data_IF_483649221545
#
_entry.id   IF_483649221545
#
_cell.length_a   1.000
_cell.length_b   1.000
_cell.length_c   1.000
_cell.angle_alpha   90.00
_cell.angle_beta   90.00
_cell.angle_gamma   90.00
#
_symmetry.space_group_name_H-M   'P 1'
#
loop_
_entity.id
_entity.type
_entity.pdbx_description
1 polymer ?
#
# COMPACT_ATOMS: atom_id res chain seq x y z
N UNK A 1 -74.55 -39.97 -0.08
CA UNK A 1 -75.75 -38.48 -0.71
C UNK A 1 -74.87 -37.74 0.43
N UNK A 2 -73.87 -36.79 0.27
CA UNK A 2 -73.23 -35.44 1.38
C UNK A 2 -72.88 -34.60 0.09
N UNK A 3 -73.59 -33.85 0.46
CA UNK A 3 -73.22 -32.30 -0.45
C UNK A 3 -72.33 -31.45 0.62
N UNK A 4 -71.28 -31.50 -0.68
CA UNK A 4 -69.92 -30.52 -0.55
C UNK A 4 -70.13 -28.95 -0.83
N UNK A 5 -70.18 -28.13 0.68
CA UNK A 5 -70.07 -26.77 0.51
C UNK A 5 -68.94 -26.28 0.18
N UNK A 6 -68.52 -25.63 -1.00
CA UNK A 6 -67.84 -24.52 -1.88
C UNK A 6 -67.75 -23.34 -0.81
N UNK A 7 -66.62 -22.84 0.07
CA UNK A 7 -66.68 -21.77 0.34
C UNK A 7 -66.15 -20.74 -0.22
N UNK A 8 -66.58 -19.90 -1.14
CA UNK A 8 -65.87 -18.68 -1.99
C UNK A 8 -65.35 -17.41 -0.91
N UNK A 9 -63.87 -17.78 -0.79
CA UNK A 9 -63.33 -16.76 -0.31
C UNK A 9 -63.29 -15.37 -1.48
N UNK A 10 -63.41 -14.07 -1.00
CA UNK A 10 -63.20 -13.06 -1.65
C UNK A 10 -61.58 -12.65 -1.84
N UNK A 11 -61.19 -12.34 -3.01
CA UNK A 11 -59.64 -11.90 -3.31
C UNK A 11 -60.00 -10.74 -2.69
N UNK A 12 -59.02 -10.29 -1.89
CA UNK A 12 -58.64 -8.58 -1.79
C UNK A 12 -57.52 -8.38 -2.85
N UNK A 13 -57.14 -7.60 -4.08
CA UNK A 13 -56.48 -6.87 -4.03
C UNK A 13 -55.48 -5.74 -3.86
N UNK A 14 -54.78 -6.09 -2.75
CA UNK A 14 -54.07 -4.90 -2.18
C UNK A 14 -53.29 -4.56 -3.25
N UNK A 15 -53.64 -3.39 -3.89
CA UNK A 15 -52.75 -2.17 -4.34
C UNK A 15 -52.19 -1.36 -3.53
N UNK A 16 -50.83 -2.64 -3.78
CA UNK A 16 -49.50 -1.45 -2.24
C UNK A 16 -48.99 -0.34 -3.80
N UNK A 17 -48.97 0.84 -2.89
CA UNK A 17 -48.83 2.06 -3.89
C UNK A 17 -47.26 2.15 -3.47
N UNK A 18 -46.48 1.91 -5.23
CA UNK A 18 -45.15 2.12 -5.12
C UNK A 18 -44.96 3.51 -4.73
N UNK A 19 -44.04 3.53 -3.29
CA UNK A 19 -43.52 4.61 -2.91
C UNK A 19 -41.80 4.86 -3.79
N UNK A 20 -42.08 5.66 -4.55
CA UNK A 20 -40.58 5.79 -5.32
C UNK A 20 -39.19 6.22 -4.00
N UNK A 21 -38.20 5.53 -4.20
CA UNK A 21 -37.39 5.17 -3.58
C UNK A 21 -36.59 6.81 -3.86
N UNK A 22 -36.05 7.53 -2.56
CA UNK A 22 -35.77 8.86 -2.43
C UNK A 22 -34.42 8.72 -3.57
N UNK A 23 -34.59 10.07 -4.20
CA UNK A 23 -33.24 9.69 -5.06
C UNK A 23 -32.24 10.04 -4.33
N UNK A 24 -31.09 9.50 -4.61
CA UNK A 24 -30.07 9.64 -4.22
C UNK A 24 -29.64 10.97 -3.85
N UNK A 25 -29.21 11.79 -2.56
CA UNK A 25 -28.79 13.09 -2.54
C UNK A 25 -27.74 13.59 -3.25
N UNK A 26 -27.85 14.73 -4.14
CA UNK A 26 -26.80 14.73 -4.84
C UNK A 26 -25.87 15.84 -4.26
N UNK A 27 -25.59 15.83 -3.09
CA UNK A 27 -24.05 16.02 -2.19
C UNK A 27 -23.13 15.32 -2.51
N UNK A 28 -22.49 15.38 -3.35
CA UNK A 28 -21.45 15.21 -3.52
C UNK A 28 -20.60 15.93 -2.50
N UNK A 29 -20.54 16.21 -0.94
CA UNK A 29 -19.60 16.65 -0.39
C UNK A 29 -18.29 16.59 -0.99
N UNK A 30 -18.02 18.01 -2.32
CA UNK A 30 -16.27 18.26 -2.47
C UNK A 30 -15.76 18.18 -0.67
N UNK A 31 -15.58 17.90 -0.04
CA UNK A 31 -14.50 17.50 0.45
C UNK A 31 -13.25 18.60 0.48
N UNK A 32 -13.28 19.70 0.37
CA UNK A 32 -12.32 20.64 0.09
C UNK A 32 -10.78 20.25 1.17
N UNK A 33 -10.41 19.55 0.32
CA UNK A 33 -8.77 19.40 0.59
C UNK A 33 -8.19 20.06 1.80
N UNK A 34 -8.26 19.91 2.81
CA UNK A 34 -7.35 20.63 3.90
C UNK A 34 -6.05 20.67 3.44
N UNK A 35 -5.51 22.27 3.35
CA UNK A 35 -4.07 22.67 3.03
C UNK A 35 -3.30 21.33 3.86
N UNK A 36 -2.64 20.79 3.03
CA UNK A 36 -1.18 20.10 3.47
C UNK A 36 -0.33 21.15 4.62
N UNK A 37 0.17 19.94 5.96
CA UNK A 37 1.34 21.12 6.61
C UNK A 37 2.66 21.29 5.50
N UNK A 38 3.17 22.33 5.96
CA UNK A 38 4.39 22.62 4.97
C UNK A 38 5.47 21.79 5.04
N UNK A 39 5.47 21.06 6.43
CA UNK A 39 6.12 19.92 6.07
C UNK A 39 5.70 18.41 4.89
N UNK A 40 4.68 18.04 5.06
CA UNK A 40 3.79 17.30 4.28
C UNK A 40 3.56 17.73 2.45
N UNK A 41 3.98 19.00 2.27
CA UNK A 41 4.31 19.60 1.20
C UNK A 41 5.61 18.88 0.72
N UNK A 42 6.19 19.69 1.70
CA UNK A 42 8.03 19.05 0.76
C UNK A 42 8.42 17.54 0.49
N UNK A 43 7.76 17.03 1.83
CA UNK A 43 7.31 15.63 1.26
C UNK A 43 6.76 15.00 -0.23
N UNK A 44 5.87 15.55 -0.49
CA UNK A 44 5.15 15.52 -1.78
C UNK A 44 6.24 16.18 -3.12
N UNK A 45 6.59 17.05 -2.89
CA UNK A 45 7.40 17.92 -3.89
C UNK A 45 8.77 17.11 -4.05
N UNK A 46 9.20 16.17 -2.64
CA UNK A 46 10.38 14.99 -2.90
C UNK A 46 9.96 14.30 -3.87
N UNK A 47 9.01 13.54 -3.35
CA UNK A 47 7.75 12.30 -4.36
C UNK A 47 8.47 12.76 -5.56
N UNK A 48 8.25 14.09 -6.06
CA UNK A 48 7.26 14.15 -7.41
C UNK A 48 8.93 14.44 -8.64
N UNK A 49 10.00 14.33 -7.71
CA UNK A 49 11.36 14.65 -8.23
C UNK A 49 11.45 13.18 -9.10
N UNK A 50 10.84 12.10 -8.48
CA UNK A 50 11.62 11.00 -8.86
C UNK A 50 10.74 10.08 -10.16
N UNK A 51 11.52 10.06 -10.67
CA UNK A 51 11.27 9.40 -12.52
C UNK A 51 11.68 7.68 -12.29
N UNK A 52 10.27 7.02 -12.55
CA UNK A 52 10.80 5.13 -12.69
C UNK A 52 10.16 4.62 -13.40
N UNK A 53 11.04 3.88 -14.32
CA UNK A 53 10.58 3.28 -15.33
C UNK A 53 10.53 1.64 -15.46
N UNK A 54 9.69 1.35 -16.02
CA UNK A 54 9.18 -0.34 -16.46
C UNK A 54 10.47 -0.92 -17.06
N UNK A 55 11.58 -0.06 -18.09
CA UNK A 55 12.36 -0.33 -18.71
C UNK A 55 13.86 0.36 -18.85
N UNK A 56 15.06 -0.55 -18.88
CA UNK A 56 16.33 0.13 -19.14
C UNK A 56 16.44 1.42 -19.42
N UNK A 57 15.54 1.44 -20.77
CA UNK A 57 15.82 2.80 -21.89
C UNK A 57 15.64 3.66 -21.24
N UNK A 58 14.15 3.66 -20.17
CA UNK A 58 13.71 4.74 -19.33
C UNK A 58 12.13 4.94 -20.41
N UNK A 59 11.88 4.40 -21.10
CA UNK A 59 11.03 4.42 -22.68
C UNK A 59 9.28 4.34 -21.65
N UNK A 60 9.24 3.44 -20.87
CA UNK A 60 7.75 3.19 -20.57
C UNK A 60 8.13 3.87 -18.97
N UNK A 61 7.79 5.11 -18.38
CA UNK A 61 7.91 5.78 -17.46
C UNK A 61 6.92 5.24 -16.70
N UNK A 62 6.82 5.07 -15.45
CA UNK A 62 6.02 5.34 -14.02
C UNK A 62 5.10 6.10 -13.62
N UNK A 63 3.12 6.26 -13.39
CA UNK A 63 2.68 6.97 -12.72
C UNK A 63 3.08 7.56 -11.77
N UNK A 64 3.14 8.76 -10.78
CA UNK A 64 3.56 8.63 -9.35
C UNK A 64 1.56 8.86 -8.73
N UNK A 65 1.10 8.37 -7.99
CA UNK A 65 -0.29 8.18 -7.70
C UNK A 65 -0.02 9.93 -6.69
N UNK A 66 -1.27 10.35 -6.89
CA UNK A 66 -0.86 12.00 -6.89
C UNK A 66 -0.77 12.18 -5.64
N UNK A 67 -1.08 11.91 -4.53
CA UNK A 67 -1.74 11.66 -3.08
C UNK A 67 -0.74 10.63 -2.40
N UNK A 68 -0.17 10.78 -1.45
CA UNK A 68 0.24 9.80 -0.71
C UNK A 68 -0.81 9.02 0.27
N UNK A 69 -0.72 7.25 0.07
CA UNK A 69 -1.55 6.64 0.39
C UNK A 69 -1.45 6.38 1.64
N UNK A 70 -0.59 6.84 1.95
CA UNK A 70 -0.55 6.94 3.72
C UNK A 70 0.27 7.87 3.98
N UNK A 71 -0.32 8.55 5.55
CA UNK A 71 0.78 9.53 6.32
C UNK A 71 0.63 9.02 7.66
N UNK A 72 2.32 9.20 8.30
CA UNK A 72 2.15 8.95 9.53
C UNK A 72 3.60 9.65 10.32
N UNK A 73 3.00 9.32 11.66
CA UNK A 73 3.47 10.79 12.48
C UNK A 73 4.11 9.71 13.93
N UNK A 74 5.25 9.80 14.67
CA UNK A 74 5.24 9.29 16.44
C UNK A 74 5.49 10.05 17.37
N UNK A 75 5.67 10.20 18.49
CA UNK A 75 5.78 10.83 19.48
C UNK A 75 7.49 11.39 19.57
N UNK A 76 8.17 10.55 18.93
CA UNK A 76 9.96 10.92 18.55
C UNK A 76 10.27 12.20 17.61
N UNK A 77 8.98 12.55 17.15
CA UNK A 77 9.01 13.40 16.25
C UNK A 77 9.49 13.25 14.50
N UNK A 78 8.86 11.63 14.58
CA UNK A 78 9.29 11.52 13.21
C UNK A 78 7.75 11.60 12.27
N UNK A 79 8.23 11.86 11.12
CA UNK A 79 6.41 11.65 9.94
C UNK A 79 7.38 11.10 9.07
N UNK A 80 6.30 10.60 8.11
CA UNK A 80 6.71 10.61 6.41
C UNK A 80 5.07 10.26 6.08
N UNK A 81 5.30 10.17 4.29
CA UNK A 81 4.54 9.92 3.88
C UNK A 81 4.82 8.71 2.87
N UNK A 82 3.62 7.99 2.26
CA UNK A 82 3.97 7.10 1.76
C UNK A 82 3.59 6.76 0.37
N UNK A 83 4.02 6.49 -1.04
CA UNK A 83 3.62 6.81 -2.09
C UNK A 83 3.91 5.89 -3.09
N UNK A 84 3.27 5.72 -3.94
CA UNK A 84 3.07 4.61 -4.97
C UNK A 84 3.21 5.09 -6.42
N UNK A 85 4.24 4.58 -6.98
CA UNK A 85 4.05 5.13 -8.81
C UNK A 85 3.51 3.48 -9.62
N UNK A 86 2.84 3.66 -10.49
CA UNK A 86 2.19 2.68 -11.11
C UNK A 86 2.06 2.70 -12.14
N UNK A 87 1.72 1.26 -13.18
CA UNK A 87 1.94 1.33 -14.05
C UNK A 87 0.31 0.61 -14.72
N UNK A 88 -0.10 1.71 -15.39
CA UNK A 88 -1.80 0.71 -15.38
C UNK A 88 -2.28 0.42 -14.64
N UNK A 89 -2.31 1.38 -13.67
CA UNK A 89 -3.02 0.96 -12.32
C UNK A 89 -2.11 0.47 -11.58
N UNK A 90 -1.16 -1.11 -11.66
CA UNK A 90 -0.90 -1.88 -10.60
C UNK A 90 0.16 -1.28 -10.35
N UNK A 91 0.93 -0.96 -8.94
CA UNK A 91 1.53 -1.24 -8.29
C UNK A 91 3.06 -1.52 -8.55
N UNK A 92 4.18 -0.67 -8.99
CA UNK A 92 5.65 -1.14 -9.07
C UNK A 92 6.78 -0.53 -8.38
N UNK A 93 6.53 0.43 -7.72
CA UNK A 93 7.59 1.06 -6.93
C UNK A 93 7.04 1.73 -5.66
N UNK A 94 7.33 1.72 -4.52
CA UNK A 94 6.45 2.33 -3.41
C UNK A 94 7.75 3.02 -2.26
N UNK A 95 7.47 3.69 -2.39
CA UNK A 95 8.25 4.96 -1.81
C UNK A 95 7.84 5.55 -0.45
N UNK A 96 8.82 6.10 0.26
CA UNK A 96 8.34 7.18 1.85
C UNK A 96 9.34 7.95 1.51
N UNK A 97 9.14 9.63 1.70
CA UNK A 97 9.66 10.69 2.11
C UNK A 97 9.11 11.24 3.43
N UNK A 98 10.39 10.92 4.21
CA UNK A 98 10.58 11.13 6.19
C UNK A 98 11.17 12.26 6.07
N UNK A 99 11.15 12.54 7.47
CA UNK A 99 11.92 12.89 8.26
C UNK A 99 12.06 13.14 9.86
N UNK A 100 13.50 12.97 10.43
CA UNK A 100 13.36 12.69 11.59
C UNK A 100 13.21 14.12 12.62
N UNK A 101 13.70 13.98 13.90
CA UNK A 101 13.48 15.34 15.21
C UNK A 101 14.60 16.31 14.29
N UNK A 102 14.30 17.44 14.21
CA UNK A 102 15.13 18.69 14.67
C UNK A 102 14.34 19.96 14.82
N UNK A 103 15.07 20.83 15.42
CA UNK A 103 14.29 22.51 15.95
C UNK A 103 14.30 23.44 14.57
N UNK A 104 15.60 23.88 13.63
CA UNK A 104 15.57 25.01 12.83
C UNK A 104 15.01 23.87 11.39
N UNK A 105 15.59 22.97 11.32
CA UNK A 105 15.59 22.14 10.08
C UNK A 105 15.60 20.52 10.47
N UNK A 106 14.90 19.66 9.52
CA UNK A 106 15.04 18.48 9.84
C UNK A 106 15.53 17.71 8.51
N UNK A 107 16.19 16.63 9.23
CA UNK A 107 17.08 15.43 8.46
C UNK A 107 16.08 15.10 7.69
N UNK A 108 16.13 14.68 6.11
CA UNK A 108 14.81 14.15 5.63
C UNK A 108 16.06 12.41 5.26
N UNK A 109 14.91 11.55 4.66
CA UNK A 109 15.03 10.50 4.53
C UNK A 109 14.46 9.94 3.26
N UNK A 110 14.87 8.98 1.96
CA UNK A 110 13.76 8.70 0.76
C UNK A 110 13.85 7.45 0.98
N UNK A 111 13.38 6.47 0.99
CA UNK A 111 13.04 5.39 1.07
C UNK A 111 12.60 4.74 -0.74
N UNK A 112 13.00 4.13 -0.96
CA UNK A 112 12.11 3.21 -1.77
C UNK A 112 12.41 1.44 -2.23
N UNK A 113 10.63 0.69 -2.40
CA UNK A 113 11.09 -0.80 -2.96
C UNK A 113 10.23 -1.22 -3.65
N UNK A 114 10.78 -1.53 -4.75
CA UNK A 114 10.21 -2.89 -6.30
C UNK A 114 8.91 -3.18 -5.66
N UNK A 115 7.98 -2.91 -6.06
CA UNK A 115 6.64 -4.07 -6.40
C UNK A 115 6.96 -5.00 -7.81
N UNK A 116 7.85 -4.52 -8.50
CA UNK A 116 7.93 -5.00 -9.85
C UNK A 116 8.30 -6.64 -9.63
N UNK A 117 7.72 -7.35 -10.52
CA UNK A 117 8.60 -8.89 -11.14
C UNK A 117 9.82 -8.67 -11.66
N UNK A 118 9.56 -7.94 -12.69
CA UNK A 118 10.47 -7.41 -13.59
C UNK A 118 11.43 -6.39 -12.88
N UNK A 119 12.67 -6.74 -13.35
CA UNK A 119 13.68 -5.22 -13.23
C UNK A 119 13.07 -4.28 -13.92
N UNK A 120 13.20 -2.80 -13.17
CA UNK A 120 12.97 -1.60 -13.30
C UNK A 120 14.15 -0.80 -14.03
N UNK A 121 14.44 -0.10 -14.57
CA UNK A 121 15.14 0.81 -15.47
C UNK A 121 16.14 1.55 -13.95
N UNK A 122 17.04 1.79 -14.25
CA UNK A 122 18.01 2.49 -13.12
C UNK A 122 17.60 3.69 -12.91
N UNK A 123 17.63 4.29 -11.95
CA UNK A 123 16.88 5.22 -10.96
C UNK A 123 18.47 5.99 -10.07
N UNK A 124 18.23 7.31 -10.79
CA UNK A 124 19.75 8.40 -9.81
C UNK A 124 18.68 8.64 -8.36
N UNK A 125 19.34 8.41 -7.60
CA UNK A 125 19.19 8.45 -6.08
C UNK A 125 19.78 9.97 -5.67
N UNK A 126 20.68 9.91 -5.99
CA UNK A 126 21.94 10.97 -5.56
C UNK A 126 22.44 10.79 -6.74
N UNK A 127 23.48 12.35 -6.72
CA UNK A 127 24.94 12.35 -7.80
C UNK A 127 25.72 10.90 -7.67
N UNK A 128 25.81 10.43 -6.72
CA UNK A 128 26.62 9.32 -6.68
C UNK A 128 26.08 7.98 -6.52
N UNK A 129 24.67 8.27 -6.40
CA UNK A 129 24.22 6.71 -6.03
C UNK A 129 22.56 6.64 -7.00
N UNK A 130 23.09 5.33 -7.45
CA UNK A 130 22.11 5.04 -9.27
C UNK A 130 21.54 3.23 -8.29
N UNK A 131 20.25 3.45 -8.39
CA UNK A 131 19.53 2.34 -7.83
C UNK A 131 18.95 1.87 -9.16
N UNK A 132 19.28 -0.11 -8.77
CA UNK A 132 18.83 -0.89 -10.06
C UNK A 132 18.24 -1.89 -9.40
N UNK A 133 16.77 -1.51 -9.02
CA UNK A 133 15.86 -2.76 -8.63
C UNK A 133 15.87 -4.03 -9.73
N UNK A 134 16.05 -5.41 -8.89
CA UNK A 134 16.15 -6.70 -9.66
C UNK A 134 15.15 -7.12 -10.06
N UNK A 135 13.59 -6.64 -9.65
CA UNK A 135 12.37 -7.40 -9.62
C UNK A 135 12.10 -8.40 -7.83
N UNK A 136 11.20 -8.64 -7.97
CA UNK A 136 10.46 -9.47 -6.54
C UNK A 136 9.42 -10.97 -7.20
N UNK A 137 9.99 -11.84 -6.59
CA UNK A 137 9.41 -12.67 -6.30
C UNK A 137 7.30 -12.57 -5.78
N UNK A 138 6.92 -13.34 -5.83
CA UNK A 138 5.52 -13.82 -5.77
C UNK A 138 5.51 -15.43 -4.86
N UNK A 139 4.20 -15.37 -3.77
CA UNK A 139 4.48 -16.79 -2.79
C UNK A 139 2.75 -16.96 -3.18
N UNK A 140 2.49 -18.09 -3.94
CA UNK A 140 1.00 -18.98 -4.39
C UNK A 140 0.45 -18.52 -2.52
N UNK A 141 -0.53 -18.68 -2.66
CA UNK A 141 -1.45 -18.35 -1.73
C UNK A 141 -2.85 -19.37 -1.59
N UNK A 142 -2.88 -20.63 -0.70
CA UNK A 142 -4.30 -21.45 -0.89
C UNK A 142 -6.03 -20.71 -1.00
N UNK A 143 -6.62 -21.19 -1.86
CA UNK A 143 -8.03 -20.69 -2.02
C UNK A 143 -7.99 -20.19 -2.75
N UNK A 144 -9.92 -20.15 -3.48
CA UNK A 144 -9.83 -19.69 -4.43
C UNK A 144 -10.34 -18.53 -4.38
N UNK A 145 -9.92 -17.35 -5.15
CA UNK A 145 -10.66 -15.70 -5.44
C UNK A 145 -11.66 -15.80 -5.74
N UNK A 146 -12.80 -15.34 -4.94
CA UNK A 146 -13.99 -14.71 -5.01
C UNK A 146 -14.39 -14.15 -6.82
N UNK A 147 -15.44 -14.35 -7.35
CA UNK A 147 -16.04 -14.57 -9.13
C UNK A 147 -15.55 -12.71 -8.99
N UNK A 148 -16.18 -12.10 -8.10
CA UNK A 148 -16.55 -10.77 -8.08
C UNK A 148 -15.31 -9.64 -7.10
N UNK A 149 -15.27 -8.65 -7.52
CA UNK A 149 -14.76 -8.05 -6.86
C UNK A 149 -14.95 -7.43 -5.62
N UNK A 150 -16.10 -7.62 -5.23
CA UNK A 150 -16.84 -7.05 -3.79
C UNK A 150 -16.77 -8.31 -2.86
N UNK A 151 -16.20 -9.44 -3.61
CA UNK A 151 -15.76 -11.08 -2.53
C UNK A 151 -14.64 -10.84 -2.37
N UNK A 152 -13.12 -10.24 -3.39
CA UNK A 152 -12.27 -10.58 -3.29
C UNK A 152 -11.79 -9.64 -1.76
N UNK A 153 -12.06 -8.59 -1.83
CA UNK A 153 -11.71 -7.81 -0.80
C UNK A 153 -11.71 -8.28 0.72
N UNK A 154 -12.66 -9.27 1.18
CA UNK A 154 -12.65 -9.98 2.32
C UNK A 154 -11.67 -10.99 2.47
N UNK A 155 -11.73 -11.52 1.01
CA UNK A 155 -10.56 -12.62 1.28
C UNK A 155 -9.23 -12.01 1.14
N UNK A 156 -8.73 -10.98 0.20
CA UNK A 156 -7.48 -10.36 0.96
C UNK A 156 -7.08 -10.32 2.08
N UNK A 157 -8.19 -9.15 2.55
CA UNK A 157 -8.26 -9.38 4.59
C UNK A 157 -8.40 -10.02 5.32
N UNK A 158 -8.50 -11.24 4.81
CA UNK A 158 -8.53 -12.81 5.53
C UNK A 158 -6.69 -13.21 5.23
N UNK A 159 -6.54 -13.07 4.25
CA UNK A 159 -5.37 -13.53 3.73
C UNK A 159 -4.33 -12.93 4.19
N UNK A 160 -4.24 -11.12 4.56
CA UNK A 160 -3.23 -10.49 5.29
C UNK A 160 -3.59 -11.18 6.89
N UNK A 161 -4.73 -11.12 7.28
CA UNK A 161 -5.29 -11.41 8.62
C UNK A 161 -4.49 -12.74 9.64
N UNK A 162 -3.82 -13.73 8.56
CA UNK A 162 -3.54 -15.25 8.84
C UNK A 162 -1.91 -14.51 8.99
N UNK A 163 -1.02 -13.81 7.89
CA UNK A 163 -0.34 -13.43 8.26
C UNK A 163 0.46 -12.44 9.71
N UNK A 164 1.65 -13.18 10.19
CA UNK A 164 2.39 -12.91 11.26
C UNK A 164 3.65 -12.22 10.93
N UNK A 165 3.67 -10.26 10.96
CA UNK A 165 5.11 -9.97 10.64
C UNK A 165 5.90 -9.42 12.28
N UNK A 166 7.18 -9.95 11.90
CA UNK A 166 8.24 -9.35 12.99
C UNK A 166 9.13 -8.57 12.65
N UNK A 167 9.96 -7.63 13.67
CA UNK A 167 11.11 -7.39 13.08
C UNK A 167 12.14 -7.40 14.74
N UNK A 168 13.20 -7.48 14.40
CA UNK A 168 14.32 -7.24 15.09
C UNK A 168 14.97 -6.16 15.68
N UNK A 169 14.75 -5.13 16.81
CA UNK A 169 14.92 -4.12 17.32
C UNK A 169 15.72 -4.52 18.74
N UNK A 170 15.28 -4.17 20.10
CA UNK A 170 15.78 -4.60 21.12
C UNK A 170 15.45 -5.73 21.38
N UNK A 171 15.29 -6.78 21.03
CA UNK A 171 14.55 -8.13 20.72
C UNK A 171 13.73 -8.10 19.61
N UNK A 172 13.13 -9.30 20.02
CA UNK A 172 11.88 -9.67 18.84
C UNK A 172 10.49 -9.07 19.32
N UNK A 173 10.05 -8.10 18.13
CA UNK A 173 8.69 -7.32 18.34
C UNK A 173 7.34 -8.02 17.10
N UNK A 174 6.57 -8.16 17.49
CA UNK A 174 5.49 -8.60 16.43
C UNK A 174 4.66 -7.02 16.02
N UNK A 175 4.75 -6.74 14.88
CA UNK A 175 4.56 -5.81 13.84
C UNK A 175 2.89 -5.78 14.29
N UNK A 176 2.10 -4.87 14.37
CA UNK A 176 0.78 -4.71 14.15
C UNK A 176 -0.06 -4.44 12.76
N UNK A 177 -0.91 -5.53 12.08
CA UNK A 177 -1.58 -4.75 10.50
C UNK A 177 -2.76 -3.89 10.97
N UNK A 178 -2.63 -3.22 10.14
CA UNK A 178 -3.34 -1.78 9.84
C UNK A 178 -4.96 -2.25 9.13
N UNK A 179 -5.66 -1.89 9.83
CA UNK A 179 -7.39 -2.54 9.52
C UNK A 179 -7.70 -1.96 8.12
N UNK A 180 -7.14 -0.92 7.45
CA UNK A 180 -7.44 -0.29 5.88
C UNK A 180 -6.24 -1.29 5.34
N UNK A 181 -5.76 -1.64 4.08
CA UNK A 181 -4.91 -1.76 3.08
C UNK A 181 -4.77 -0.14 2.63
N UNK A 182 -3.21 0.43 2.31
CA UNK A 182 -2.88 1.59 1.74
C UNK A 182 -3.39 2.09 0.76
N UNK A 183 -3.77 0.91 -0.10
CA UNK A 183 -4.25 0.87 -1.42
C UNK A 183 -4.91 -0.37 -1.74
N UNK A 184 -6.28 0.01 -2.86
CA UNK A 184 -6.27 -1.20 -3.63
C UNK A 184 -6.84 -0.82 -5.03
N UNK A 185 -6.47 -1.64 -5.80
CA UNK A 185 -6.00 -1.86 -7.30
C UNK A 185 -6.63 -2.50 -8.62
N UNK A 186 -7.05 -2.26 -9.70
CA UNK A 186 -8.03 -3.31 -10.17
C UNK A 186 -7.22 -2.89 -11.65
N UNK A 187 -5.93 -3.09 -12.19
CA UNK A 187 -4.96 -2.59 -13.41
C UNK A 187 -6.67 -3.21 -14.72
N UNK A 188 -6.32 -2.23 -15.42
CA UNK A 188 -6.83 -2.93 -16.56
C UNK A 188 -6.52 -3.93 -17.98
N UNK A 189 -5.30 -4.00 -17.47
CA UNK A 189 -4.41 -4.86 -18.34
C UNK A 189 -3.55 -5.96 -17.58
N UNK A 190 -3.29 -7.30 -18.14
CA UNK A 190 -2.28 -7.72 -17.77
C UNK A 190 -3.16 -9.08 -16.91
N UNK A 191 -2.35 -10.07 -16.20
CA UNK A 191 -2.08 -11.19 -15.28
C UNK A 191 -3.09 -10.77 -14.28
N UNK A 192 -2.90 -9.32 -13.00
CA UNK A 192 -3.73 -9.25 -11.95
C UNK A 192 -4.86 -8.72 -12.37
N UNK A 193 -5.59 -8.84 -11.83
CA UNK A 193 -7.21 -8.34 -12.12
C UNK A 193 -7.67 -7.46 -10.91
N UNK A 194 -7.09 -8.23 -9.70
CA UNK A 194 -7.25 -7.20 -7.96
C UNK A 194 -6.24 -7.26 -7.11
N UNK A 195 -6.32 -6.60 -6.20
CA UNK A 195 -4.74 -6.47 -5.32
C UNK A 195 -5.02 -5.32 -4.36
N UNK A 196 -4.77 -5.15 -2.98
CA UNK A 196 -4.32 -4.42 -2.15
C UNK A 196 -2.48 -4.52 -1.58
N UNK A 197 -2.18 -3.53 -1.49
CA UNK A 197 -1.03 -3.15 -0.53
C UNK A 197 -1.64 -3.02 1.14
N UNK A 198 -1.52 -4.24 1.68
CA UNK A 198 -1.59 -4.42 3.17
C UNK A 198 -0.60 -3.70 4.01
N UNK A 199 -0.50 -2.88 5.21
CA UNK A 199 0.76 -2.76 5.95
C UNK A 199 0.61 -3.35 7.28
N UNK A 200 1.94 -3.34 7.66
CA UNK A 200 2.56 -3.82 9.14
C UNK A 200 3.08 -2.75 9.66
N UNK A 201 3.09 -1.65 11.28
CA UNK A 201 3.71 -0.82 11.51
C UNK A 201 4.30 -1.26 12.87
N UNK A 202 4.53 -0.58 13.47
CA UNK A 202 5.29 -0.39 14.64
C UNK A 202 4.19 -0.48 15.72
N UNK A 203 4.44 -1.37 16.88
CA UNK A 203 3.38 -0.87 18.02
C UNK A 203 3.06 0.23 18.72
N UNK A 204 4.30 0.95 18.54
CA UNK A 204 4.17 2.05 19.33
C UNK A 204 4.08 3.40 18.19
N UNK A 205 3.79 3.04 17.19
CA UNK A 205 3.10 4.33 16.22
C UNK A 205 2.74 3.43 15.14
N UNK A 206 2.42 4.10 13.95
CA UNK A 206 1.88 3.97 12.76
C UNK A 206 3.06 4.00 11.45
N UNK A 207 4.14 3.72 11.81
CA UNK A 207 5.61 3.78 11.00
C UNK A 207 4.85 2.35 9.86
N UNK A 208 5.25 2.38 8.42
CA UNK A 208 5.23 0.71 8.14
C UNK A 208 6.65 0.36 7.93
N UNK A 209 6.81 -0.59 8.68
CA UNK A 209 8.01 -1.81 8.67
C UNK A 209 7.58 -3.01 7.41
N UNK A 210 7.01 -3.35 7.26
CA UNK A 210 6.59 -4.34 6.25
C UNK A 210 4.96 -4.23 5.52
N UNK A 211 5.00 -4.06 3.86
CA UNK A 211 3.82 -4.36 3.18
C UNK A 211 4.18 -5.23 2.65
N UNK A 212 2.59 -5.70 2.09
CA UNK A 212 2.22 -7.12 1.65
C UNK A 212 1.35 -6.70 0.48
N UNK A 213 1.82 -6.58 -0.84
CA UNK A 213 0.74 -6.92 -1.94
C UNK A 213 0.44 -8.07 -1.99
N UNK A 214 -1.32 -8.44 -1.55
CA UNK A 214 -1.94 -8.99 -1.96
C UNK A 214 -2.80 -9.20 -3.38
N UNK A 215 -2.70 -10.01 -4.36
CA UNK A 215 -2.93 -10.12 -5.76
C UNK A 215 -3.72 -11.35 -6.43
N UNK A 216 -4.92 -11.06 -7.18
CA UNK A 216 -5.75 -11.95 -7.49
C UNK A 216 -4.59 -11.85 -9.01
N UNK A 217 -4.26 -12.86 -9.53
CA UNK A 217 -3.80 -13.34 -10.68
C UNK A 217 -4.62 -14.31 -11.45
N UNK A 218 -5.14 -13.76 -12.51
CA UNK A 218 -5.58 -15.15 -13.77
C UNK A 218 -4.08 -15.37 -14.71
N UNK A 219 -3.71 -17.08 -14.02
CA UNK A 219 -3.35 -17.62 -15.08
C UNK A 219 -3.44 -17.89 -16.50
N UNK A 220 -2.47 -18.24 -17.26
CA UNK A 220 -2.63 -18.95 -18.80
C UNK A 220 -3.77 -19.91 -18.81
N UNK A 221 -4.12 -20.68 -18.17
CA UNK A 221 -5.13 -21.89 -18.12
C UNK A 221 -6.79 -20.74 -17.82
N UNK A 222 -6.85 -19.71 -17.74
CA UNK A 222 -7.75 -18.72 -17.27
C UNK A 222 -8.56 -18.84 -16.21
N UNK A 223 -7.89 -19.33 -15.00
CA UNK A 223 -7.95 -19.82 -13.66
C UNK A 223 -7.57 -18.47 -12.57
N UNK A 224 -8.51 -18.57 -11.86
CA UNK A 224 -7.72 -17.24 -10.91
C UNK A 224 -6.86 -17.88 -9.22
N UNK A 225 -6.05 -17.26 -8.89
CA UNK A 225 -5.16 -17.66 -8.06
C UNK A 225 -4.87 -16.39 -7.03
N UNK A 226 -4.19 -16.49 -5.63
CA UNK A 226 -4.05 -15.60 -5.11
C UNK A 226 -2.49 -16.00 -4.78
N UNK A 227 -1.79 -14.60 -4.91
CA UNK A 227 -0.04 -14.48 -4.37
C UNK A 227 -0.20 -13.26 -3.79
N UNK A 228 0.95 -13.56 -3.27
CA UNK A 228 1.33 -12.12 -2.16
C UNK A 228 2.75 -12.09 -2.07
N UNK A 229 3.21 -10.36 -1.98
CA UNK A 229 4.91 -10.47 -2.38
C UNK A 229 5.18 -9.25 -0.74
N UNK A 230 6.03 -9.61 -0.12
CA UNK A 230 6.63 -8.87 0.83
C UNK A 230 7.31 -8.29 0.69
N UNK A 231 7.55 -6.35 0.99
CA UNK A 231 8.24 -6.00 0.89
C UNK A 231 8.86 -5.09 2.29
N UNK A 232 10.15 -4.67 2.16
CA UNK A 232 10.99 -4.22 3.70
C UNK A 232 10.28 -2.49 3.24
N UNK A 233 9.89 -1.76 4.26
CA UNK A 233 10.26 -0.61 4.45
C UNK A 233 11.21 -0.38 6.12
N UNK A 234 11.67 -1.19 6.65
CA UNK A 234 12.48 -0.68 7.39
C UNK A 234 14.42 -0.75 6.70
N UNK A 235 15.58 -0.64 8.15
CA UNK A 235 16.41 -0.54 8.06
C UNK A 235 16.70 -2.25 8.66
N UNK A 236 15.76 -2.38 9.54
CA UNK A 236 15.61 -3.65 10.52
C UNK A 236 15.71 -5.29 9.80
N UNK A 237 16.21 -5.98 10.68
CA UNK A 237 15.85 -7.41 10.33
C UNK A 237 14.25 -7.28 10.10
N UNK A 238 13.74 -8.05 9.06
CA UNK A 238 11.88 -8.43 9.32
C UNK A 238 11.56 -9.95 8.77
N UNK A 239 10.88 -10.39 9.07
CA UNK A 239 10.28 -11.43 9.12
C UNK A 239 8.90 -11.88 8.87
N UNK A 240 8.51 -12.68 8.00
CA UNK A 240 7.07 -12.82 8.01
C UNK A 240 6.52 -14.48 7.95
N UNK A 241 5.55 -14.87 8.29
CA UNK A 241 5.08 -16.00 8.69
C UNK A 241 3.74 -16.20 8.47
N UNK A 242 3.15 -17.42 7.52
CA UNK A 242 2.01 -17.69 7.81
C UNK A 242 1.70 -19.24 8.93
N UNK A 243 0.99 -18.93 9.47
CA UNK A 243 0.91 -19.85 10.66
C UNK A 243 2.23 -19.95 11.36
N UNK A 244 2.70 -20.96 11.37
CA UNK A 244 4.16 -21.89 11.76
C UNK A 244 4.85 -21.45 10.83
N UNK A 245 4.72 -21.41 9.56
CA UNK A 245 6.09 -21.61 8.37
C UNK A 245 6.30 -19.86 7.86
N UNK A 246 8.10 -19.66 7.98
CA UNK A 246 8.27 -18.63 7.77
C UNK A 246 8.64 -18.52 5.92
N UNK A 247 7.92 -17.28 5.01
CA UNK A 247 7.73 -17.20 3.89
C UNK A 247 8.81 -16.39 3.51
N UNK A 248 8.93 -15.35 4.69
CA UNK A 248 10.02 -14.76 3.82
C UNK A 248 10.86 -13.75 4.95
N UNK A 249 12.28 -13.61 5.15
CA UNK A 249 12.97 -13.10 6.08
C UNK A 249 13.97 -12.23 5.23
N UNK A 250 14.17 -10.85 5.72
CA UNK A 250 15.62 -9.95 5.23
C UNK A 250 16.24 -9.59 6.27
N UNK A 251 17.65 -9.87 6.59
CA UNK A 251 18.16 -8.88 7.22
C UNK A 251 18.04 -7.41 7.40
N UNK A 252 18.70 -6.86 8.48
CA UNK A 252 19.47 -5.58 8.61
C UNK A 252 19.65 -5.15 7.17
N UNK A 253 19.52 -3.94 7.29
CA UNK A 253 20.15 -3.26 5.75
C UNK A 253 20.94 -2.14 6.30
N UNK A 254 22.04 -2.49 5.57
CA UNK A 254 23.33 -1.03 5.80
C UNK A 254 24.07 -0.74 4.45
N UNK A 255 24.44 0.87 4.46
CA UNK A 255 25.25 1.26 3.31
C UNK A 255 26.66 0.73 3.38
N UNK A 256 27.42 1.44 2.43
CA UNK A 256 28.43 1.18 1.57
C UNK A 256 29.72 1.11 2.95
N UNK A 257 29.85 1.15 3.78
CA UNK A 257 31.09 1.06 4.58
C UNK A 257 30.73 -0.23 5.35
N UNK A 258 30.07 -1.13 5.37
CA UNK A 258 29.84 -2.30 5.46
C UNK A 258 28.81 -3.29 5.75
N UNK A 259 28.00 -3.84 4.90
CA UNK A 259 27.18 -4.74 5.10
C UNK A 259 25.92 -5.19 4.97
N UNK A 260 24.70 -4.51 4.63
CA UNK A 260 24.08 -5.87 4.03
C UNK A 260 23.33 -5.05 2.77
N UNK A 261 23.23 -5.88 1.47
CA UNK A 261 22.63 -4.42 0.59
C UNK A 261 20.96 -5.69 -0.05
N UNK A 262 20.07 -5.13 -0.09
CA UNK A 262 19.30 -6.10 -1.10
C UNK A 262 18.85 -4.85 -1.92
N UNK A 263 19.35 -5.48 -3.79
CA UNK A 263 19.07 -4.13 -4.95
C UNK A 263 17.19 -3.39 -5.05
N UNK A 264 16.64 -4.73 -3.96
CA UNK A 264 15.03 -4.27 -4.03
C UNK A 264 15.05 -3.40 -3.22
N UNK A 265 15.69 -2.70 -2.48
CA UNK A 265 15.16 -1.39 -1.50
C UNK A 265 16.44 -0.95 -1.06
N UNK A 266 16.00 0.61 -0.97
CA UNK A 266 17.48 1.30 -0.70
C UNK A 266 16.25 2.62 0.32
N UNK A 267 17.14 3.35 1.07
CA UNK A 267 17.38 4.01 1.91
C UNK A 267 18.00 5.20 2.22
N UNK A 268 17.74 6.47 1.98
CA UNK A 268 19.31 7.29 1.69
C UNK A 268 18.41 8.60 2.30
N UNK A 269 20.11 9.41 2.68
CA UNK A 269 19.70 10.38 3.61
C UNK A 269 19.50 11.66 2.09
N UNK A 270 18.17 12.40 1.94
CA UNK A 270 17.61 13.45 1.11
C UNK A 270 18.47 14.96 1.40
N UNK A 271 18.91 15.30 2.44
CA UNK A 271 19.47 16.61 3.15
C UNK A 271 18.50 16.85 4.09
N UNK A 272 18.58 18.31 4.49
CA UNK A 272 17.61 18.89 5.56
C UNK A 272 16.43 19.67 4.68
N UNK A 273 15.41 19.67 5.55
CA UNK A 273 13.92 20.27 5.25
C UNK A 273 14.01 21.66 6.21
N UNK A 274 14.04 23.01 5.75
CA UNK A 274 14.20 23.71 6.23
C UNK A 274 12.37 23.77 7.41
N UNK A 275 12.09 24.19 8.46
CA UNK A 275 11.02 24.57 9.28
C UNK A 275 10.68 25.92 8.73
N UNK A 276 8.74 26.08 8.54
CA UNK A 276 8.70 27.39 8.70
C UNK A 276 8.85 27.84 10.01
N UNK A 277 9.72 29.21 9.99
CA UNK A 277 9.64 29.88 11.30
C UNK A 277 8.64 30.81 11.48
N UNK A 278 8.34 30.65 12.69
CA UNK A 278 6.97 31.08 13.54
C UNK A 278 7.15 32.61 13.04
N UNK A 279 6.25 33.14 12.37
CA UNK A 279 6.24 34.68 12.05
C UNK A 279 5.77 35.09 14.05
N UNK A 280 6.94 36.00 13.69
CA UNK A 280 7.43 37.08 14.27
C UNK A 280 6.30 37.87 14.72
N UNK A 281 5.10 37.82 15.86
CA UNK A 281 4.37 38.91 15.60
C UNK A 281 4.74 40.06 16.21
N UNK A 282 4.74 41.04 15.45
CA UNK A 282 5.08 42.42 15.80
C UNK A 282 4.53 42.84 17.35
#
# INVERSE_FOLDING_TARGET
>A
MKALTFLLLPAVCLVAGAVDPPAPDKEKEKEKEKPLGPLREQYQLAAKKYEFFLDKDKKKPLTLEPKPVFSWANDDDWSGDVFVWTAGGKPRVIGCTLSGPGKEDRPAFHEFHTLSPDPLGPVAMTAKYTWTPPGIGFHKQDGAPAATPAGRLPQMRGIARDLSAWMEADGKWELRLLPQPLMRYQPAEGDVIDGALFCWVWTKGTDPEVIVAVECHRTADKKLEWRIAPVRFSNRELWLKNGDRELWRVPVHRDEQGDTWSNVYTTRYAGRIALPQPKKNP
#
